data_IF_664942050668
#
_entry.id   IF_664942050668
#
_cell.length_a   1.000
_cell.length_b   1.000
_cell.length_c   1.000
_cell.angle_alpha   90.00
_cell.angle_beta   90.00
_cell.angle_gamma   90.00
#
_symmetry.space_group_name_H-M   'P 1'
#
loop_
_entity.id
_entity.type
_entity.pdbx_description
1 polymer ?
#
# COMPACT_ATOMS: atom_id res chain seq x y z
N UNK A 1 37.71 0.88 38.58
CA UNK A 1 37.48 1.39 40.04
C UNK A 1 36.22 1.95 39.23
N UNK A 2 35.39 1.15 39.74
CA UNK A 2 33.93 1.28 39.15
C UNK A 2 33.29 2.84 39.91
N UNK A 3 32.60 3.17 39.01
CA UNK A 3 31.31 4.24 39.61
C UNK A 3 29.94 4.04 39.44
N UNK A 4 29.67 3.67 40.50
CA UNK A 4 28.05 3.16 40.56
C UNK A 4 27.43 4.31 40.27
N UNK A 5 26.79 4.44 38.82
CA UNK A 5 25.52 5.68 38.58
C UNK A 5 24.36 4.46 39.08
N UNK A 6 23.53 5.06 39.93
CA UNK A 6 22.38 4.83 40.49
C UNK A 6 21.45 4.50 38.74
N UNK A 7 20.85 3.75 38.81
CA UNK A 7 20.33 3.32 37.44
C UNK A 7 18.98 4.10 38.45
N UNK A 8 18.16 4.77 37.89
CA UNK A 8 16.93 6.01 38.56
C UNK A 8 15.99 5.05 38.39
N UNK A 9 15.46 4.81 39.47
CA UNK A 9 14.16 3.90 40.38
C UNK A 9 13.18 4.47 38.72
N UNK A 10 12.71 3.38 38.00
CA UNK A 10 11.65 3.68 37.29
C UNK A 10 10.63 3.86 37.56
N UNK A 11 10.58 3.19 38.51
CA UNK A 11 9.21 3.05 39.07
C UNK A 11 8.51 4.28 40.03
N UNK A 12 9.71 4.70 40.94
CA UNK A 12 9.37 6.11 41.43
C UNK A 12 9.30 7.82 40.41
N UNK A 13 10.05 7.19 39.36
CA UNK A 13 9.89 8.34 38.11
C UNK A 13 8.91 8.76 38.04
N UNK A 14 8.00 7.79 37.16
CA UNK A 14 6.80 7.43 36.58
C UNK A 14 5.90 7.42 37.32
N UNK A 15 5.97 7.23 39.25
CA UNK A 15 4.86 7.26 39.77
C UNK A 15 4.85 8.94 40.24
N UNK A 16 6.09 9.75 40.09
CA UNK A 16 6.23 10.89 40.61
C UNK A 16 5.84 11.59 39.44
N UNK A 17 5.87 11.36 37.76
CA UNK A 17 5.35 11.44 36.99
C UNK A 17 3.57 12.41 36.81
N UNK A 18 3.54 10.88 37.23
CA UNK A 18 1.86 11.04 37.16
C UNK A 18 1.03 11.59 38.08
N UNK A 19 1.85 12.04 39.23
CA UNK A 19 1.24 13.43 40.28
C UNK A 19 1.53 14.74 39.88
N UNK A 20 2.87 14.33 38.71
CA UNK A 20 2.86 15.89 38.43
C UNK A 20 1.91 16.31 37.35
N UNK A 21 0.88 15.51 36.92
CA UNK A 21 0.36 15.47 35.56
C UNK A 21 -0.86 15.48 36.49
N UNK A 22 -1.32 15.05 37.48
CA UNK A 22 -2.48 14.62 38.40
C UNK A 22 -2.61 16.42 38.97
N UNK A 23 -1.63 17.04 39.50
CA UNK A 23 -1.26 18.34 39.92
C UNK A 23 -1.36 19.36 39.12
N UNK A 24 -1.25 19.14 37.95
CA UNK A 24 -0.93 20.28 36.92
C UNK A 24 -0.37 20.50 36.38
N UNK A 25 1.31 20.02 36.81
CA UNK A 25 2.52 20.52 36.45
C UNK A 25 2.98 19.42 35.35
N UNK A 26 2.50 19.25 34.25
CA UNK A 26 2.12 18.61 33.00
C UNK A 26 3.91 18.90 32.47
N UNK A 27 4.47 20.24 32.30
CA UNK A 27 5.85 20.19 31.93
C UNK A 27 6.53 19.91 32.22
N UNK A 28 7.04 19.21 33.71
CA UNK A 28 7.56 18.86 34.37
C UNK A 28 7.65 17.61 34.42
N UNK A 29 6.47 16.88 34.46
CA UNK A 29 6.23 15.37 33.89
C UNK A 29 6.37 14.99 32.61
N UNK A 30 6.53 15.75 31.68
CA UNK A 30 7.33 15.93 29.97
C UNK A 30 8.53 15.96 30.24
N UNK A 31 9.53 16.74 31.12
CA UNK A 31 10.77 16.99 30.85
C UNK A 31 11.33 15.59 31.90
N UNK A 32 10.96 15.39 32.68
CA UNK A 32 11.38 14.02 33.74
C UNK A 32 11.20 12.91 32.91
N UNK A 33 10.06 12.36 32.38
CA UNK A 33 9.90 11.98 31.39
C UNK A 33 11.31 11.81 29.89
N UNK A 34 11.33 12.36 29.78
CA UNK A 34 12.55 12.72 28.66
C UNK A 34 13.77 12.46 29.17
N UNK A 35 14.54 12.98 30.51
CA UNK A 35 15.53 13.07 31.22
C UNK A 35 15.89 11.08 31.06
N UNK A 36 14.62 10.64 31.17
CA UNK A 36 14.99 9.05 30.88
C UNK A 36 15.22 7.93 29.21
N UNK A 37 16.03 8.51 28.98
CA UNK A 37 16.79 7.96 27.55
C UNK A 37 17.41 7.04 27.84
N UNK A 38 18.21 6.83 28.69
CA UNK A 38 18.99 5.12 28.87
C UNK A 38 18.42 4.23 29.86
N UNK A 39 17.35 4.58 29.89
CA UNK A 39 16.24 3.33 30.34
C UNK A 39 16.08 1.87 29.26
N UNK A 40 15.26 0.61 29.74
CA UNK A 40 15.53 -0.02 28.35
C UNK A 40 13.86 0.22 27.72
N UNK A 41 14.19 0.86 26.36
CA UNK A 41 13.52 1.62 25.67
C UNK A 41 12.22 0.29 25.23
N UNK A 42 11.96 -0.76 25.92
CA UNK A 42 10.52 -1.57 25.83
C UNK A 42 10.16 -1.50 27.05
N UNK A 43 10.38 -0.56 27.57
CA UNK A 43 8.95 -0.73 29.37
C UNK A 43 7.79 0.09 28.72
N UNK A 44 6.76 -0.74 28.83
CA UNK A 44 5.60 -0.04 28.35
C UNK A 44 5.07 1.39 29.00
N UNK A 45 5.46 0.97 30.40
CA UNK A 45 4.96 1.41 31.35
C UNK A 45 5.48 3.04 31.35
N UNK A 46 6.63 3.39 31.12
CA UNK A 46 7.54 4.31 30.47
C UNK A 46 6.78 5.12 29.82
N UNK A 47 6.28 4.30 28.46
CA UNK A 47 6.01 5.30 27.04
C UNK A 47 4.53 5.09 27.60
N UNK A 48 3.75 4.64 28.17
CA UNK A 48 2.12 4.84 28.68
C UNK A 48 2.24 6.40 29.02
N UNK A 49 3.06 6.47 30.37
CA UNK A 49 3.54 7.79 30.92
C UNK A 49 3.94 8.93 29.95
N UNK A 50 4.55 9.03 29.18
CA UNK A 50 5.09 10.21 28.21
C UNK A 50 3.96 9.96 27.42
N UNK A 51 3.13 9.21 26.44
CA UNK A 51 1.79 9.07 26.17
C UNK A 51 0.86 10.45 27.11
N UNK A 52 0.72 9.74 27.97
CA UNK A 52 0.06 10.89 29.10
C UNK A 52 0.12 12.06 29.36
N UNK A 53 2.00 12.38 29.47
CA UNK A 53 2.19 13.44 29.64
C UNK A 53 2.17 14.77 28.83
N UNK A 54 2.74 13.65 27.26
CA UNK A 54 2.49 14.50 26.09
C UNK A 54 1.06 15.26 25.85
N UNK A 55 0.05 14.33 25.47
CA UNK A 55 -1.58 14.83 25.86
C UNK A 55 -1.78 15.90 26.53
N UNK A 56 -1.48 15.66 27.95
CA UNK A 56 -1.70 16.46 29.05
C UNK A 56 -1.13 18.12 28.66
N UNK A 57 0.05 18.20 27.29
CA UNK A 57 0.32 19.62 27.09
C UNK A 57 -0.37 19.71 25.91
N UNK A 58 -1.44 19.11 25.37
CA UNK A 58 -1.65 19.24 24.23
C UNK A 58 -0.74 18.41 22.76
N UNK A 59 0.39 18.30 23.02
CA UNK A 59 0.84 17.40 21.52
C UNK A 59 0.18 16.04 21.65
N UNK A 60 -0.85 16.38 20.84
CA UNK A 60 -1.36 14.92 20.01
C UNK A 60 -0.23 13.56 19.10
N UNK A 61 0.15 14.44 18.86
CA UNK A 61 1.08 13.58 17.37
C UNK A 61 1.81 12.68 18.25
N UNK A 62 3.13 13.80 19.56
CA UNK A 62 3.75 12.91 20.36
C UNK A 62 2.86 12.01 21.25
N UNK A 63 1.23 12.42 21.53
CA UNK A 63 0.88 11.64 22.60
C UNK A 63 0.57 10.37 21.49
N UNK A 64 -0.04 10.17 20.82
CA UNK A 64 -0.45 9.36 19.68
C UNK A 64 1.10 8.17 18.86
N UNK A 65 1.91 8.50 19.08
CA UNK A 65 3.30 7.74 18.79
C UNK A 65 3.64 6.84 20.08
N UNK A 66 3.50 8.01 21.33
CA UNK A 66 4.15 7.06 22.42
C UNK A 66 3.27 6.05 22.89
N UNK A 67 1.82 6.71 22.26
CA UNK A 67 0.84 5.48 22.91
C UNK A 67 0.29 3.93 21.68
N UNK A 68 1.12 4.20 20.68
CA UNK A 68 1.26 3.00 19.89
C UNK A 68 2.07 2.09 20.73
N UNK A 69 3.55 2.74 20.50
CA UNK A 69 4.29 2.16 21.04
C UNK A 69 4.27 1.45 22.28
N UNK A 70 3.85 2.08 23.47
CA UNK A 70 3.38 1.45 24.54
C UNK A 70 2.39 0.06 24.40
N UNK A 71 1.62 0.18 23.60
CA UNK A 71 0.58 -1.03 23.34
C UNK A 71 0.95 -1.76 22.53
N UNK A 72 2.38 -1.46 21.77
CA UNK A 72 3.50 -2.22 20.94
C UNK A 72 4.20 -3.14 22.96
N UNK A 73 4.78 -2.56 23.09
CA UNK A 73 5.60 -2.83 24.32
C UNK A 73 5.09 -3.90 25.36
N UNK A 74 3.35 -3.12 25.45
CA UNK A 74 2.84 -4.32 26.98
C UNK A 74 2.19 -5.40 25.97
N UNK A 75 1.78 -5.35 24.54
CA UNK A 75 1.32 -6.83 24.28
C UNK A 75 2.93 -7.79 24.25
N UNK A 76 3.89 -7.24 24.02
CA UNK A 76 5.53 -7.71 23.78
C UNK A 76 5.74 -8.36 25.41
N UNK A 77 5.62 -7.61 26.45
CA UNK A 77 5.41 -8.50 27.91
C UNK A 77 5.07 -9.78 28.02
N UNK A 78 3.41 -9.29 27.93
CA UNK A 78 2.07 -10.36 27.44
C UNK A 78 2.61 -11.46 27.27
N UNK A 79 2.99 -11.22 25.54
CA UNK A 79 3.72 -12.50 24.58
C UNK A 79 4.61 -12.85 25.62
N UNK A 80 5.42 -12.46 25.85
CA UNK A 80 7.23 -13.12 26.75
C UNK A 80 6.29 -14.30 27.70
N UNK A 81 5.45 -13.60 28.50
CA UNK A 81 5.06 -14.74 29.78
C UNK A 81 4.30 -15.56 29.56
N UNK A 82 3.66 -15.23 28.26
CA UNK A 82 3.16 -16.27 27.62
C UNK A 82 3.39 -17.91 26.60
N UNK A 83 4.26 -17.19 25.94
CA UNK A 83 4.73 -18.24 24.92
C UNK A 83 6.11 -18.09 24.96
N UNK A 84 7.02 -17.68 25.98
CA UNK A 84 8.40 -18.25 26.53
C UNK A 84 9.08 -17.46 25.91
N UNK A 85 9.15 -16.15 25.23
CA UNK A 85 10.02 -15.39 24.69
C UNK A 85 10.85 -14.79 25.80
N UNK A 86 12.24 -15.00 25.58
CA UNK A 86 13.70 -14.75 26.18
C UNK A 86 13.31 -13.02 25.58
N UNK A 87 13.46 -12.11 26.38
CA UNK A 87 13.09 -10.61 25.66
C UNK A 87 14.72 -10.00 26.09
N UNK A 88 15.71 -10.51 26.71
CA UNK A 88 16.84 -10.39 26.98
C UNK A 88 17.51 -10.89 25.41
N UNK A 89 17.57 -12.25 24.66
CA UNK A 89 17.48 -12.49 23.34
C UNK A 89 16.57 -11.62 22.75
N UNK A 90 15.40 -11.44 22.91
CA UNK A 90 14.81 -10.47 21.79
C UNK A 90 15.49 -9.16 21.15
N UNK A 91 15.83 -8.49 22.32
CA UNK A 91 16.77 -7.40 22.52
C UNK A 91 18.16 -7.42 21.33
N UNK A 92 19.22 -8.29 22.08
CA UNK A 92 20.62 -8.46 21.78
C UNK A 92 20.38 -9.22 20.31
N UNK A 93 19.86 -10.49 20.00
CA UNK A 93 20.14 -11.17 19.20
C UNK A 93 18.91 -11.04 17.86
N UNK A 94 19.27 -10.01 16.83
CA UNK A 94 18.20 -9.94 15.67
C UNK A 94 17.44 -10.82 14.93
N UNK A 95 18.51 -12.40 15.02
CA UNK A 95 18.05 -13.81 14.39
C UNK A 95 17.07 -14.16 15.33
N UNK A 96 16.69 -14.17 16.68
CA UNK A 96 15.87 -14.22 17.12
C UNK A 96 14.68 -13.62 17.35
N UNK A 97 15.01 -12.01 17.08
CA UNK A 97 13.74 -11.32 17.04
C UNK A 97 12.97 -11.50 15.85
N UNK A 98 14.03 -11.88 14.53
CA UNK A 98 13.33 -12.40 13.09
C UNK A 98 12.45 -13.66 13.14
N UNK A 99 12.81 -14.47 14.12
CA UNK A 99 12.22 -16.05 13.94
C UNK A 99 11.19 -15.63 15.16
N UNK A 100 11.14 -14.58 16.66
CA UNK A 100 9.88 -14.45 16.94
C UNK A 100 9.10 -13.99 15.72
N UNK A 101 9.10 -12.79 14.74
CA UNK A 101 8.56 -11.62 13.59
C UNK A 101 7.79 -12.61 12.84
N UNK A 102 8.48 -13.65 12.27
CA UNK A 102 7.82 -14.84 11.27
C UNK A 102 6.80 -15.55 11.75
N UNK A 103 6.81 -15.85 13.15
CA UNK A 103 6.03 -17.09 13.48
C UNK A 103 5.10 -15.72 14.17
N UNK A 104 4.98 -14.73 14.56
CA UNK A 104 4.09 -13.45 15.25
C UNK A 104 3.25 -13.42 14.08
N UNK A 105 3.86 -13.03 12.63
CA UNK A 105 3.02 -12.40 11.94
C UNK A 105 2.58 -13.92 11.12
N UNK A 106 2.68 -15.04 11.00
CA UNK A 106 2.02 -16.44 10.73
C UNK A 106 0.62 -16.07 11.35
N UNK A 107 1.00 -16.36 12.50
CA UNK A 107 -0.10 -16.02 13.64
C UNK A 107 -1.26 -14.77 13.82
N UNK A 108 -0.83 -13.80 12.71
CA UNK A 108 -1.60 -13.09 13.06
C UNK A 108 -1.35 -11.44 13.93
N UNK A 109 0.08 -12.18 14.76
CA UNK A 109 -0.01 -11.50 15.87
C UNK A 109 0.63 -10.40 15.07
N UNK A 110 -0.02 -8.99 15.02
CA UNK A 110 0.64 -7.83 14.02
C UNK A 110 1.82 -6.97 14.71
N UNK A 111 1.38 -6.24 16.11
CA UNK A 111 2.16 -5.56 17.12
C UNK A 111 3.49 -6.33 17.38
N UNK A 112 3.67 -7.67 17.64
CA UNK A 112 4.74 -8.47 17.86
C UNK A 112 5.21 -8.35 16.63
N UNK A 113 4.78 -8.65 15.17
CA UNK A 113 5.33 -8.95 14.56
C UNK A 113 6.79 -7.44 13.68
N UNK A 114 5.59 -6.34 14.16
CA UNK A 114 6.21 -4.78 13.86
C UNK A 114 7.24 -4.93 14.17
N UNK A 115 6.89 -4.63 15.99
CA UNK A 115 8.43 -4.84 16.54
C UNK A 115 9.77 -5.30 16.37
N UNK A 116 9.21 -6.91 15.86
CA UNK A 116 10.51 -8.38 16.13
C UNK A 116 11.05 -7.30 14.11
N UNK A 117 10.51 -7.40 13.56
CA UNK A 117 11.00 -7.10 12.58
C UNK A 117 11.52 -5.56 12.72
N UNK A 118 10.94 -4.17 13.02
CA UNK A 118 11.20 -3.08 13.31
C UNK A 118 13.22 -2.86 14.10
N UNK A 119 13.19 -3.97 14.74
CA UNK A 119 14.72 -3.89 15.62
C UNK A 119 15.94 -3.92 14.53
N UNK A 120 15.45 -4.75 13.13
CA UNK A 120 16.18 -4.99 11.97
C UNK A 120 15.70 -4.31 10.76
N UNK A 121 14.59 -4.40 10.27
CA UNK A 121 14.24 -3.03 8.95
C UNK A 121 14.77 -2.10 8.71
N UNK A 122 15.30 -1.04 9.59
CA UNK A 122 15.78 0.16 9.38
C UNK A 122 17.13 0.22 9.57
N UNK A 123 18.16 -0.90 9.90
CA UNK A 123 19.17 -1.31 9.95
C UNK A 123 19.82 -1.40 8.53
N UNK A 124 21.04 -0.96 7.81
CA UNK A 124 21.67 -0.58 6.53
C UNK A 124 21.89 -2.53 5.98
N UNK A 125 21.49 -2.68 5.19
CA UNK A 125 21.74 -3.96 4.13
C UNK A 125 20.70 -5.11 5.01
N UNK A 126 19.22 -4.92 5.78
CA UNK A 126 18.32 -5.23 5.84
C UNK A 126 17.70 -5.91 4.93
N UNK A 127 17.30 -7.25 4.75
CA UNK A 127 16.69 -8.08 3.61
C UNK A 127 15.33 -7.48 3.25
N UNK A 128 14.98 -7.46 2.05
CA UNK A 128 13.90 -6.94 1.05
C UNK A 128 12.82 -7.43 2.12
N UNK A 129 12.41 -9.05 2.21
CA UNK A 129 11.17 -9.41 2.74
C UNK A 129 11.05 -8.85 4.48
N UNK A 130 12.48 -8.57 5.26
CA UNK A 130 12.39 -8.11 6.43
C UNK A 130 11.49 -6.57 6.72
N UNK A 131 11.82 -5.77 5.60
CA UNK A 131 11.34 -4.47 5.46
C UNK A 131 9.75 -4.39 4.96
N UNK A 132 9.66 -4.96 4.34
CA UNK A 132 8.39 -5.69 3.65
C UNK A 132 7.18 -6.43 4.93
N UNK A 133 8.05 -6.90 5.36
CA UNK A 133 6.80 -7.64 6.92
C UNK A 133 6.62 -6.47 7.77
N UNK A 134 7.45 -6.16 8.21
CA UNK A 134 7.81 -4.53 8.75
C UNK A 134 6.51 -3.86 8.82
N UNK A 135 6.97 -3.45 7.07
CA UNK A 135 5.36 -2.06 6.84
C UNK A 135 3.92 -2.86 6.57
N UNK A 136 4.11 -4.03 6.16
CA UNK A 136 2.59 -4.60 6.08
C UNK A 136 2.46 -4.92 7.78
N UNK A 137 2.88 -5.09 8.75
CA UNK A 137 2.76 -5.05 10.25
C UNK A 137 2.02 -4.24 10.74
N UNK A 138 3.01 -2.90 10.43
CA UNK A 138 2.72 -1.81 10.70
C UNK A 138 1.18 -1.39 10.20
N UNK A 139 1.06 -1.52 8.99
CA UNK A 139 -0.19 -0.90 7.83
C UNK A 139 -1.25 -2.27 8.88
N UNK A 140 -1.70 -3.18 8.79
CA UNK A 140 -2.37 -4.00 9.42
C UNK A 140 -2.95 -3.63 10.84
N UNK A 141 -2.03 -2.62 11.70
CA UNK A 141 -2.43 -1.98 13.04
C UNK A 141 -2.62 -0.36 12.76
N UNK A 142 -3.13 0.00 11.67
CA UNK A 142 -3.54 1.48 11.17
C UNK A 142 -2.46 2.66 11.57
N UNK A 143 -1.05 2.09 11.43
CA UNK A 143 0.48 2.86 11.68
C UNK A 143 0.79 3.23 10.52
N UNK A 144 -0.35 3.99 9.92
CA UNK A 144 -0.08 4.85 8.48
C UNK A 144 1.84 4.97 8.07
N UNK A 145 1.57 6.12 8.82
CA UNK A 145 3.19 6.85 8.14
C UNK A 145 4.62 6.32 8.70
N UNK A 146 4.41 5.50 9.61
CA UNK A 146 5.61 4.64 9.67
C UNK A 146 5.76 2.96 8.52
N UNK A 147 3.95 2.88 8.02
CA UNK A 147 3.98 1.84 7.00
C UNK A 147 4.89 2.41 5.76
N UNK A 148 4.51 3.79 5.64
CA UNK A 148 4.31 4.79 4.36
C UNK A 148 6.24 4.73 4.53
N UNK A 149 6.99 5.16 5.89
CA UNK A 149 8.30 4.87 5.84
C UNK A 149 8.56 3.71 5.68
N UNK A 150 8.59 2.84 6.06
CA UNK A 150 9.08 1.08 5.73
C UNK A 150 8.99 1.14 4.12
N UNK A 151 7.78 1.35 3.82
CA UNK A 151 7.95 0.66 2.25
C UNK A 151 8.68 1.99 0.99
N UNK A 152 8.73 3.36 1.59
CA UNK A 152 10.11 4.48 0.62
C UNK A 152 10.82 3.44 1.27
N UNK A 153 11.53 2.97 2.15
CA UNK A 153 12.87 2.52 2.56
C UNK A 153 13.17 1.33 1.69
N UNK A 154 12.10 0.31 1.48
CA UNK A 154 12.02 -1.09 0.41
C UNK A 154 11.91 -0.10 -0.92
N UNK A 155 11.15 0.51 -1.29
CA UNK A 155 11.24 1.31 -3.00
C UNK A 155 12.80 1.92 -2.84
N UNK A 156 13.34 2.68 -2.31
CA UNK A 156 14.35 3.43 -2.60
C UNK A 156 15.64 2.63 -2.22
N UNK A 157 16.10 1.08 -1.48
CA UNK A 157 16.45 0.61 -1.50
C UNK A 157 16.74 -0.84 -2.32
N UNK A 158 15.45 -0.99 -2.60
CA UNK A 158 15.39 -2.05 -3.79
C UNK A 158 14.77 -2.11 -5.18
N UNK A 159 15.47 -2.15 -6.31
CA UNK A 159 14.26 -2.16 -7.50
C UNK A 159 13.70 -3.29 -7.73
N UNK A 160 12.27 -2.68 -7.55
CA UNK A 160 10.94 -3.35 -6.73
C UNK A 160 9.92 -2.83 -7.26
N UNK A 161 8.98 -3.22 -8.36
CA UNK A 161 7.78 -2.71 -8.33
C UNK A 161 6.82 -2.55 -7.50
N UNK A 162 6.66 -3.92 -6.73
CA UNK A 162 6.26 -4.26 -5.40
C UNK A 162 6.45 -2.95 -4.40
N UNK A 163 7.65 -2.62 -4.34
CA UNK A 163 7.65 -2.03 -3.18
C UNK A 163 7.24 -0.44 -3.14
N UNK A 164 7.00 0.05 -4.28
CA UNK A 164 6.39 0.91 -4.77
C UNK A 164 4.94 0.89 -4.87
N UNK A 165 3.95 -0.80 -5.11
CA UNK A 165 2.79 -0.83 -5.18
C UNK A 165 2.19 -0.61 -3.79
N UNK A 166 2.87 -1.14 -2.67
CA UNK A 166 2.93 -1.38 -1.56
C UNK A 166 2.65 -0.14 -0.39
N UNK A 167 3.31 0.81 -1.35
CA UNK A 167 3.70 2.19 -0.84
C UNK A 167 2.57 3.01 -1.55
N UNK A 168 2.05 3.18 -2.41
CA UNK A 168 0.96 3.47 -3.19
C UNK A 168 -0.49 3.01 -2.17
N UNK A 169 -0.74 1.90 -1.91
CA UNK A 169 -1.43 1.33 -1.13
C UNK A 169 -2.10 2.23 0.27
N UNK A 170 -0.64 2.03 0.90
CA UNK A 170 -0.51 2.78 2.05
C UNK A 170 -0.67 4.24 2.02
N UNK A 171 -0.59 4.82 1.13
CA UNK A 171 -1.02 6.19 0.46
C UNK A 171 -2.22 6.68 0.48
N UNK A 172 -3.53 5.71 -0.04
CA UNK A 172 -4.50 5.37 0.63
C UNK A 172 -5.26 5.86 1.54
N UNK A 173 -4.35 5.60 2.72
CA UNK A 173 -4.46 5.57 4.24
C UNK A 173 -4.41 7.09 5.02
N UNK A 174 -3.66 8.09 3.85
CA UNK A 174 -2.73 8.47 4.70
C UNK A 174 -3.83 9.95 4.89
N UNK A 175 -3.01 11.36 5.67
CA UNK A 175 -4.42 12.40 5.89
C UNK A 175 -4.05 13.12 3.96
N UNK A 176 -2.79 13.47 3.80
CA UNK A 176 -2.69 13.88 2.60
C UNK A 176 -2.31 13.27 1.48
N UNK A 177 -2.96 12.06 1.62
CA UNK A 177 -2.43 10.24 0.66
C UNK A 177 -3.12 10.70 -0.70
N UNK A 178 -3.76 11.43 -1.32
CA UNK A 178 -4.30 11.51 -2.52
C UNK A 178 -2.87 12.20 -3.48
N UNK A 179 -1.75 13.30 -2.69
CA UNK A 179 -0.92 14.21 -3.22
C UNK A 179 0.46 13.22 -2.99
N UNK A 180 0.70 12.33 -2.48
CA UNK A 180 1.61 11.49 -1.94
C UNK A 180 1.67 10.26 -3.22
N UNK A 181 0.00 9.99 -3.15
CA UNK A 181 0.08 8.60 -3.74
C UNK A 181 0.18 9.21 -5.84
N UNK A 182 -0.35 10.28 -5.85
CA UNK A 182 -0.06 10.76 -7.13
C UNK A 182 1.71 10.77 -7.76
N UNK A 183 1.82 11.42 -6.65
CA UNK A 183 3.57 11.92 -6.92
C UNK A 183 4.62 10.22 -6.88
N UNK A 184 3.94 9.29 -6.23
CA UNK A 184 4.49 7.57 -6.11
C UNK A 184 4.17 7.20 -7.19
N UNK A 185 3.14 7.54 -7.95
CA UNK A 185 2.69 6.48 -9.21
C UNK A 185 3.06 7.23 -10.15
N UNK A 186 3.43 8.53 -10.31
CA UNK A 186 5.00 9.13 -11.46
C UNK A 186 5.94 8.62 -11.61
N UNK A 187 6.52 8.82 -10.16
CA UNK A 187 7.57 7.96 -9.89
C UNK A 187 8.01 6.20 -10.01
N UNK A 188 6.78 5.65 -10.13
CA UNK A 188 7.06 4.35 -10.23
C UNK A 188 6.70 4.53 -11.81
N UNK A 189 6.29 5.33 -12.63
CA UNK A 189 6.17 5.32 -14.54
C UNK A 189 7.47 5.49 -14.84
N UNK A 190 8.32 6.47 -13.92
CA UNK A 190 9.58 7.29 -14.55
C UNK A 190 10.59 5.91 -14.45
N UNK A 191 10.49 4.69 -13.35
CA UNK A 191 11.24 3.48 -13.15
C UNK A 191 11.00 2.63 -14.22
N UNK A 192 9.50 2.20 -13.98
CA UNK A 192 8.76 0.96 -14.98
C UNK A 192 8.43 1.01 -15.95
N UNK A 193 8.04 2.35 -16.39
CA UNK A 193 7.75 2.35 -18.03
C UNK A 193 8.74 2.32 -18.81
N UNK A 194 8.47 1.84 -19.87
CA UNK A 194 9.28 2.03 -21.44
C UNK A 194 9.70 3.72 -21.37
N UNK A 195 10.46 3.88 -22.63
CA UNK A 195 10.62 5.26 -22.90
C UNK A 195 9.17 5.31 -23.98
N UNK A 196 8.36 6.47 -24.11
CA UNK A 196 7.09 6.05 -25.06
C UNK A 196 7.32 5.78 -26.65
N UNK A 197 7.21 4.97 -26.95
CA UNK A 197 7.52 4.71 -28.86
C UNK A 197 6.52 5.06 -29.29
N UNK A 198 6.70 6.62 -30.60
CA UNK A 198 5.58 6.60 -31.49
C UNK A 198 5.37 5.75 -32.71
N UNK A 199 4.49 5.03 -32.16
CA UNK A 199 4.48 3.89 -33.51
C UNK A 199 3.10 3.80 -34.30
N UNK A 200 2.99 3.90 -35.33
CA UNK A 200 1.74 4.05 -35.69
C UNK A 200 0.91 1.99 -35.69
N UNK A 201 -0.53 2.43 -34.79
CA UNK A 201 -1.02 1.65 -35.07
C UNK A 201 -1.53 0.95 -36.13
N UNK A 202 -1.37 -0.33 -35.85
CA UNK A 202 -1.89 -1.04 -37.36
C UNK A 202 -3.36 -1.40 -37.60
N UNK A 203 -4.22 -1.10 -36.71
CA UNK A 203 -5.75 -1.21 -36.36
C UNK A 203 -6.25 -1.13 -37.56
N UNK A 204 -7.35 -1.26 -38.32
CA UNK A 204 -8.05 -1.19 -39.69
C UNK A 204 -8.79 -0.57 -39.08
N UNK A 205 -9.37 0.49 -40.46
CA UNK A 205 -10.14 1.88 -40.43
C UNK A 205 -11.79 1.25 -39.65
N UNK A 206 -12.51 1.55 -38.74
CA UNK A 206 -13.24 1.51 -38.08
C UNK A 206 -15.04 1.44 -38.97
N UNK A 207 -14.94 2.02 -40.08
CA UNK A 207 -15.95 1.23 -40.75
C UNK A 207 -16.34 0.32 -41.57
N UNK A 208 -17.31 -0.12 -41.32
CA UNK A 208 -18.23 -0.94 -41.43
C UNK A 208 -17.69 -2.13 -40.53
N UNK A 209 -16.98 -2.65 -39.27
CA UNK A 209 -16.62 -2.90 -38.25
C UNK A 209 -17.12 -3.24 -36.78
N UNK A 210 -16.78 -3.96 -35.96
CA UNK A 210 -17.71 -3.43 -34.27
C UNK A 210 -15.97 -2.72 -34.01
N UNK A 211 -16.00 -2.04 -32.94
CA UNK A 211 -15.22 -1.46 -32.37
C UNK A 211 -14.61 -2.75 -31.39
N UNK A 212 -13.65 -2.84 -31.16
CA UNK A 212 -13.05 -4.05 -30.73
C UNK A 212 -12.37 -3.29 -28.92
N UNK A 213 -12.93 -3.67 -27.79
CA UNK A 213 -12.31 -3.54 -26.41
C UNK A 213 -11.92 -4.31 -25.77
N UNK A 214 -11.05 -4.12 -25.21
CA UNK A 214 -10.19 -5.34 -24.46
C UNK A 214 -10.17 -5.28 -23.15
N UNK A 215 -10.74 -6.27 -22.10
CA UNK A 215 -10.58 -5.86 -20.57
C UNK A 215 -9.60 -6.90 -19.96
N UNK A 216 -8.81 -5.66 -19.28
CA UNK A 216 -7.56 -6.74 -18.43
C UNK A 216 -7.27 -6.56 -16.65
N UNK A 217 -7.74 -7.87 -16.22
CA UNK A 217 -7.35 -7.61 -14.57
C UNK A 217 -6.99 -9.26 -14.54
N UNK A 218 -6.09 -9.57 -13.09
CA UNK A 218 -6.15 -10.90 -13.43
C UNK A 218 -6.94 -11.80 -13.28
N UNK A 219 -8.35 -11.60 -12.59
CA UNK A 219 -9.19 -12.25 -12.47
C UNK A 219 -10.85 -11.14 -12.57
N UNK A 220 -11.60 -11.72 -12.90
CA UNK A 220 -12.88 -10.76 -13.40
C UNK A 220 -13.93 -11.29 -12.19
N UNK A 221 -14.33 -12.74 -12.32
CA UNK A 221 -15.50 -13.31 -11.80
C UNK A 221 -15.09 -13.81 -9.92
N UNK A 222 -13.70 -13.76 -9.79
CA UNK A 222 -13.51 -14.17 -8.68
C UNK A 222 -12.78 -13.23 -7.89
N UNK A 223 -13.13 -12.09 -8.00
CA UNK A 223 -12.89 -10.49 -7.41
C UNK A 223 -13.80 -9.64 -7.00
N UNK A 224 -13.98 -8.85 -6.19
CA UNK A 224 -14.61 -7.56 -6.17
C UNK A 224 -15.09 -6.96 -7.23
N UNK A 225 -14.31 -6.60 -8.60
CA UNK A 225 -14.56 -6.66 -9.58
C UNK A 225 -15.79 -7.08 -10.39
N UNK A 226 -16.29 -8.06 -10.13
CA UNK A 226 -17.38 -8.67 -10.72
C UNK A 226 -18.53 -8.35 -10.78
N UNK A 227 -18.59 -7.57 -9.78
CA UNK A 227 -20.21 -6.77 -9.15
C UNK A 227 -19.97 -5.51 -10.36
N UNK A 228 -19.13 -5.21 -10.51
CA UNK A 228 -19.10 -3.74 -11.78
C UNK A 228 -19.10 -4.18 -13.10
N UNK A 229 -18.02 -4.83 -13.29
CA UNK A 229 -17.61 -5.82 -14.41
C UNK A 229 -18.98 -6.48 -15.22
N UNK A 230 -19.61 -7.59 -14.51
CA UNK A 230 -20.60 -7.91 -15.19
C UNK A 230 -22.00 -7.27 -15.74
N UNK A 231 -22.28 -6.48 -15.42
CA UNK A 231 -23.43 -5.59 -15.45
C UNK A 231 -23.01 -4.81 -17.22
N UNK A 232 -21.94 -4.62 -17.23
CA UNK A 232 -21.70 -3.19 -18.45
C UNK A 232 -21.12 -4.51 -19.13
N UNK A 233 -20.50 -5.81 -19.53
CA UNK A 233 -20.26 -6.86 -20.07
C UNK A 233 -21.88 -7.41 -20.70
N UNK A 234 -22.88 -7.81 -19.73
CA UNK A 234 -24.10 -8.48 -20.29
C UNK A 234 -24.54 -7.20 -21.46
N UNK A 235 -24.58 -5.78 -20.80
CA UNK A 235 -25.18 -4.65 -21.21
C UNK A 235 -24.53 -4.35 -22.84
N UNK A 236 -23.16 -4.43 -22.70
CA UNK A 236 -22.56 -4.11 -24.36
C UNK A 236 -23.56 -4.73 -25.34
N UNK A 237 -23.71 -3.32 -26.31
CA UNK A 237 -24.69 -3.91 -27.76
C UNK A 237 -23.52 -4.57 -28.71
N UNK A 238 -23.51 -5.87 -28.81
CA UNK A 238 -22.29 -6.87 -29.47
C UNK A 238 -23.05 -6.73 -30.85
N UNK A 239 -23.89 -5.89 -31.25
CA UNK A 239 -23.93 -5.55 -32.97
C UNK A 239 -22.77 -4.56 -33.33
N UNK A 240 -22.81 -3.79 -32.09
CA UNK A 240 -21.56 -2.56 -32.46
C UNK A 240 -19.99 -2.84 -31.66
N UNK A 241 -20.22 -4.13 -30.80
CA UNK A 241 -18.94 -4.10 -29.73
C UNK A 241 -18.31 -5.31 -29.84
N UNK A 242 -16.92 -5.67 -30.07
CA UNK A 242 -16.50 -6.96 -29.56
C UNK A 242 -16.27 -7.23 -28.68
N UNK A 243 -16.24 -7.69 -27.81
CA UNK A 243 -15.18 -7.73 -26.20
C UNK A 243 -14.68 -8.93 -25.90
N UNK A 244 -13.17 -8.84 -25.67
CA UNK A 244 -12.10 -9.47 -25.08
C UNK A 244 -11.81 -9.31 -23.60
N UNK A 245 -11.48 -9.85 -23.14
CA UNK A 245 -10.71 -10.37 -21.74
C UNK A 245 -9.62 -10.81 -21.74
N UNK A 246 -8.70 -10.33 -21.29
CA UNK A 246 -7.16 -10.91 -20.92
C UNK A 246 -7.10 -10.80 -19.11
N UNK A 247 -7.04 -12.25 -18.65
CA UNK A 247 -6.89 -12.51 -17.75
C UNK A 247 -5.51 -13.81 -17.06
N UNK A 248 -5.95 -13.64 -15.97
CA UNK A 248 -4.29 -15.06 -15.54
C UNK A 248 -4.77 -15.88 -16.07
N UNK A 249 -5.97 -16.69 -15.97
CA UNK A 249 -6.27 -18.25 -16.24
C UNK A 249 -8.25 -17.81 -16.48
N UNK A 250 -8.00 -18.38 -18.20
CA UNK A 250 -9.23 -18.17 -18.70
C UNK A 250 -10.24 -19.16 -18.33
N UNK A 251 -10.03 -20.46 -17.74
CA UNK A 251 -10.85 -21.36 -17.04
C UNK A 251 -11.49 -21.27 -15.72
N UNK A 252 -10.91 -19.96 -15.07
CA UNK A 252 -11.42 -19.27 -14.12
C UNK A 252 -12.79 -18.01 -14.64
N UNK A 253 -12.99 -17.72 -15.32
CA UNK A 253 -13.41 -16.54 -16.51
C UNK A 253 -14.96 -17.34 -16.98
N UNK A 254 -15.43 -18.81 -16.90
CA UNK A 254 -16.39 -19.33 -17.36
C UNK A 254 -17.62 -18.45 -16.94
N UNK A 255 -18.31 -18.37 -18.27
CA UNK A 255 -19.96 -17.53 -18.13
C UNK A 255 -19.79 -16.19 -17.98
N UNK A 256 -18.84 -15.34 -18.78
CA UNK A 256 -18.87 -14.31 -18.89
C UNK A 256 -19.40 -14.35 -20.41
N UNK A 257 -20.18 -13.16 -20.48
CA UNK A 257 -20.64 -13.07 -21.92
C UNK A 257 -19.55 -12.02 -22.55
N UNK A 258 -18.66 -12.35 -23.16
CA UNK A 258 -17.63 -12.04 -23.86
C UNK A 258 -17.52 -12.93 -25.44
N UNK A 259 -16.80 -12.28 -26.25
CA UNK A 259 -16.32 -12.48 -27.82
C UNK A 259 -15.28 -13.42 -27.74
N UNK A 260 -14.23 -12.96 -27.16
CA UNK A 260 -13.12 -13.81 -26.70
C UNK A 260 -12.35 -13.94 -25.40
N UNK A 261 -11.86 -14.70 -24.92
CA UNK A 261 -11.32 -14.29 -23.67
C UNK A 261 -9.49 -15.30 -24.17
N UNK A 262 -8.67 -14.24 -23.28
CA UNK A 262 -7.03 -15.09 -23.51
C UNK A 262 -6.49 -14.62 -21.89
N UNK A 263 -5.65 -16.16 -21.71
CA UNK A 263 -4.95 -16.42 -20.67
C UNK A 263 -3.27 -15.53 -20.74
N UNK A 264 -3.24 -14.24 -20.18
CA UNK A 264 -2.05 -13.64 -19.88
C UNK A 264 -1.03 -13.72 -18.80
N UNK A 265 -1.47 -14.92 -18.11
CA UNK A 265 -0.63 -15.08 -16.99
C UNK A 265 0.97 -15.51 -16.90
N UNK A 266 0.83 -16.46 -17.80
CA UNK A 266 2.06 -17.26 -18.23
C UNK A 266 3.05 -16.36 -19.18
N UNK A 267 2.68 -14.86 -19.54
CA UNK A 267 3.02 -14.30 -20.55
C UNK A 267 3.60 -12.73 -19.84
N UNK A 268 4.55 -12.25 -20.74
CA UNK A 268 5.54 -11.29 -20.45
C UNK A 268 4.66 -10.25 -20.36
N UNK A 269 4.93 -8.74 -20.23
CA UNK A 269 4.29 -7.58 -20.76
C UNK A 269 4.44 -7.58 -21.77
N UNK A 270 5.65 -7.52 -22.45
CA UNK A 270 5.91 -7.35 -23.97
C UNK A 270 5.18 -8.55 -24.59
N UNK A 271 5.17 -9.60 -24.01
CA UNK A 271 4.17 -10.85 -25.29
C UNK A 271 2.90 -10.58 -25.21
N UNK A 272 2.13 -10.26 -23.85
CA UNK A 272 0.63 -9.96 -23.84
C UNK A 272 0.61 -8.39 -24.76
N UNK A 273 1.76 -7.49 -24.41
CA UNK A 273 1.22 -6.47 -25.47
C UNK A 273 1.31 -6.54 -27.02
N UNK A 274 2.23 -7.82 -27.07
CA UNK A 274 1.90 -8.42 -28.47
C UNK A 274 0.76 -9.00 -29.35
N UNK A 275 0.34 -9.41 -28.10
CA UNK A 275 -0.97 -10.44 -28.31
C UNK A 275 -2.23 -9.27 -28.50
N UNK A 276 -2.29 -8.52 -27.30
CA UNK A 276 -3.56 -8.00 -27.69
C UNK A 276 -3.31 -6.41 -28.88
N UNK A 277 -1.77 -6.11 -29.15
CA UNK A 277 -1.31 -5.75 -30.64
C UNK A 277 -2.54 -6.58 -32.01
N UNK A 278 -2.13 -7.86 -31.68
CA UNK A 278 -2.41 -8.52 -32.44
C UNK A 278 -3.81 -9.17 -32.81
N UNK A 279 -4.50 -9.13 -31.95
CA UNK A 279 -6.03 -8.97 -31.82
C UNK A 279 -6.54 -7.62 -32.45
N UNK A 280 -5.96 -6.34 -32.36
CA UNK A 280 -6.47 -5.58 -33.41
C UNK A 280 -7.40 -4.15 -32.49
N UNK A 281 -7.00 -4.52 -30.58
CA UNK A 281 -8.22 -3.76 -30.07
C UNK A 281 -7.74 -2.72 -30.03
N UNK A 282 -8.89 -1.75 -30.46
CA UNK A 282 -9.20 -0.33 -30.60
C UNK A 282 -8.75 0.68 -29.15
N UNK A 283 -9.64 0.05 -27.92
CA UNK A 283 -9.67 0.69 -26.92
C UNK A 283 -9.61 -0.63 -25.87
N UNK A 284 -8.12 -0.37 -25.08
CA UNK A 284 -7.61 -1.39 -24.08
C UNK A 284 -8.20 -1.02 -22.57
N UNK A 285 -8.76 -1.07 -21.82
CA UNK A 285 -9.16 -0.80 -20.26
C UNK A 285 -8.49 -1.79 -19.51
N UNK A 286 -7.76 -1.24 -18.86
CA UNK A 286 -7.31 -1.25 -17.40
C UNK A 286 -8.17 -1.49 -15.79
N UNK A 287 -8.76 -2.83 -15.60
CA UNK A 287 -9.13 -3.18 -14.67
C UNK A 287 -8.65 -2.83 -13.16
N UNK A 288 -7.81 -3.00 -13.22
CA UNK A 288 -6.89 -3.32 -11.77
C UNK A 288 -5.68 -2.51 -11.27
N UNK A 289 -5.33 -1.29 -11.67
CA UNK A 289 -4.03 -0.06 -11.13
C UNK A 289 -3.16 -1.18 -10.96
N UNK A 290 -2.41 -0.23 -9.81
CA UNK A 290 -1.56 -0.59 -9.30
C UNK A 290 -1.36 -1.59 -7.59
N UNK A 291 -2.74 -2.42 -8.13
CA UNK A 291 -2.65 -3.43 -7.08
C UNK A 291 -2.15 -4.68 -7.39
N UNK A 292 -1.73 -5.69 -6.24
CA UNK A 292 -1.30 -6.97 -6.26
C UNK A 292 -2.07 -7.44 -7.51
N UNK A 293 -0.44 -7.93 -8.16
CA UNK A 293 -0.88 -9.36 -9.78
C UNK A 293 -1.14 -8.08 -11.06
N UNK A 294 -1.43 -6.67 -10.84
CA UNK A 294 -1.88 -6.02 -11.90
C UNK A 294 -0.69 -5.69 -13.16
N UNK A 295 -1.34 -5.64 -14.46
CA UNK A 295 -0.22 -5.25 -15.64
C UNK A 295 0.02 -4.37 -16.27
N UNK A 296 0.16 -3.31 -15.30
CA UNK A 296 0.27 -1.54 -15.90
C UNK A 296 1.46 -1.46 -16.77
N UNK A 297 2.66 -2.36 -17.19
CA UNK A 297 3.80 -2.53 -17.77
C UNK A 297 2.92 -3.06 -19.74
N UNK A 298 2.01 -4.26 -19.26
CA UNK A 298 1.37 -4.07 -20.98
C UNK A 298 0.44 -2.83 -21.86
N UNK A 299 0.17 -2.02 -20.25
CA UNK A 299 -0.59 -0.41 -20.64
C UNK A 299 0.59 0.51 -21.06
N UNK A 300 2.04 0.18 -20.57
CA UNK A 300 2.96 1.51 -20.63
C UNK A 300 3.72 0.87 -22.26
N UNK A 301 3.74 -0.22 -22.83
CA UNK A 301 4.17 -0.56 -23.68
C UNK A 301 2.79 0.02 -25.20
N UNK A 302 1.71 0.36 -24.86
CA UNK A 302 0.83 1.21 -25.04
C UNK A 302 0.42 0.23 -26.52
N UNK A 303 -0.28 -1.11 -26.13
CA UNK A 303 -0.72 -1.77 -27.50
C UNK A 303 -2.09 -1.60 -28.41
N UNK A 304 -3.04 -0.52 -27.40
CA UNK A 304 -4.07 -0.07 -28.24
C UNK A 304 -4.30 1.41 -28.41
N UNK A 305 -5.07 1.78 -29.81
CA UNK A 305 -4.50 3.27 -30.13
C UNK A 305 -5.28 4.06 -28.83
N UNK A 306 -6.28 3.48 -28.13
CA UNK A 306 -6.84 4.49 -27.16
C UNK A 306 -7.20 3.41 -25.95
N UNK A 307 -6.02 4.25 -24.66
CA UNK A 307 -5.94 2.91 -23.22
C UNK A 307 -7.19 3.85 -22.59
N UNK A 308 -7.59 3.14 -21.45
CA UNK A 308 -7.84 3.61 -20.12
C UNK A 308 -8.00 2.80 -18.63
N UNK A 309 -7.95 3.70 -17.60
CA UNK A 309 -8.23 3.19 -16.45
C UNK A 309 -9.26 3.03 -15.96
N UNK A 310 -10.28 2.04 -14.66
CA UNK A 310 -11.48 2.03 -14.85
C UNK A 310 -12.00 0.55 -14.33
N UNK A 311 -12.19 0.28 -12.87
CA UNK A 311 -12.86 0.78 -12.03
C UNK A 311 -12.38 0.71 -10.49
N UNK A 312 -11.42 -0.31 -10.70
CA UNK A 312 -11.06 -0.99 -9.00
C UNK A 312 -9.79 0.01 -8.90
N UNK A 313 -9.65 0.76 -9.55
CA UNK A 313 -8.97 2.14 -8.97
C UNK A 313 -8.63 3.31 -9.46
N UNK A 314 -9.02 4.40 -8.50
CA UNK A 314 -9.59 5.72 -8.66
C UNK A 314 -8.60 6.17 -8.31
N UNK A 315 -7.35 6.28 -8.69
CA UNK A 315 -6.29 6.94 -8.49
C UNK A 315 -5.76 7.26 -9.63
N UNK A 316 -4.91 8.25 -10.17
CA UNK A 316 -3.83 7.84 -11.45
C UNK A 316 -2.93 6.61 -10.84
N UNK A 317 -2.82 6.24 -12.58
CA UNK A 317 -1.48 5.45 -12.52
C UNK A 317 -0.54 5.71 -12.57
N UNK A 318 0.03 7.26 -13.06
CA UNK A 318 1.02 7.69 -13.50
C UNK A 318 1.45 7.45 -15.12
N UNK A 319 1.08 6.62 -15.73
CA UNK A 319 1.38 6.26 -16.96
C UNK A 319 0.55 7.18 -18.16
N UNK A 320 1.40 7.82 -18.96
CA UNK A 320 1.15 8.82 -19.89
C UNK A 320 0.54 7.96 -20.77
N UNK A 321 1.02 6.61 -21.32
CA UNK A 321 0.89 5.87 -22.01
C UNK A 321 -1.29 5.43 -21.84
N UNK A 322 -1.81 5.95 -21.23
CA UNK A 322 -3.18 5.27 -20.62
C UNK A 322 -3.84 6.88 -20.79
N UNK A 323 -4.70 7.05 -21.45
CA UNK A 323 -5.21 8.57 -22.33
C UNK A 323 -5.70 8.81 -20.79
N UNK A 324 -7.00 8.08 -20.36
CA UNK A 324 -7.78 8.26 -19.95
C UNK A 324 -8.23 8.02 -18.37
N UNK A 325 -8.81 8.36 -17.52
CA UNK A 325 -9.31 7.38 -16.39
C UNK A 325 -10.25 8.01 -16.27
N UNK A 326 -11.68 6.28 -16.24
CA UNK A 326 -12.93 7.07 -16.19
C UNK A 326 -14.00 7.23 -14.79
N UNK A 327 -13.60 8.48 -14.41
CA UNK A 327 -14.78 8.49 -13.18
C UNK A 327 -15.71 8.83 -13.38
N UNK A 328 -17.01 8.71 -12.09
CA UNK A 328 -18.28 9.87 -11.91
C UNK A 328 -17.94 11.01 -11.74
N UNK A 329 -19.16 11.72 -11.89
CA UNK A 329 -18.94 13.49 -11.18
C UNK A 329 -18.94 13.65 -10.43
N UNK A 330 -19.42 12.54 -9.27
CA UNK A 330 -19.17 12.84 -8.04
C UNK A 330 -17.91 12.37 -7.39
N UNK A 331 -17.04 11.72 -7.51
CA UNK A 331 -15.70 11.71 -7.08
C UNK A 331 -14.91 12.51 -7.16
N UNK A 332 -14.94 13.74 -7.64
CA UNK A 332 -14.03 14.61 -7.32
C UNK A 332 -13.54 15.60 -6.02
N UNK A 333 -12.93 15.67 -5.94
CA UNK A 333 -11.93 16.43 -4.86
C UNK A 333 -11.98 18.20 -5.39
N UNK A 334 -11.24 19.22 -4.62
CA UNK A 334 -10.90 20.31 -5.13
C UNK A 334 -9.05 19.63 -5.65
N UNK A 335 -8.63 20.48 -7.14
CA UNK A 335 -7.29 20.51 -7.69
C UNK A 335 -7.46 19.26 -8.13
N UNK A 336 -7.74 17.94 -8.27
CA UNK A 336 -8.29 16.49 -9.06
C UNK A 336 -6.85 16.77 -10.40
N UNK A 337 -7.45 17.78 -11.07
CA UNK A 337 -6.77 18.05 -12.45
C UNK A 337 -5.16 17.47 -12.63
N UNK A 338 -4.93 18.35 -11.50
CA UNK A 338 -3.02 18.58 -11.42
C UNK A 338 -2.65 17.11 -10.56
N UNK A 339 -3.42 15.95 -10.24
CA UNK A 339 -2.95 15.28 -9.80
C UNK A 339 -3.05 14.00 -10.96
N UNK A 340 -3.74 13.09 -11.95
CA UNK A 340 -3.57 12.96 -12.55
C UNK A 340 -2.78 12.95 -13.88
N UNK A 341 -2.12 12.13 -14.70
CA UNK A 341 -1.48 12.02 -15.38
C UNK A 341 -2.12 11.74 -17.02
N UNK A 342 -3.22 10.96 -16.55
CA UNK A 342 -4.57 10.82 -17.31
C UNK A 342 -5.18 11.73 -17.58
N UNK A 343 -6.31 11.94 -18.97
CA UNK A 343 -7.16 12.94 -18.83
C UNK A 343 -8.63 11.73 -18.26
N UNK A 344 -9.04 13.11 -17.41
CA UNK A 344 -10.75 12.26 -16.55
C UNK A 344 -11.51 12.46 -17.68
N UNK A 345 -11.84 11.17 -18.21
CA UNK A 345 -13.21 11.15 -18.60
C UNK A 345 -14.87 10.90 -17.55
N UNK A 346 -15.34 11.97 -17.87
CA UNK A 346 -16.47 11.90 -16.61
C UNK A 346 -17.43 11.08 -17.61
N UNK A 347 -17.81 10.15 -16.40
CA UNK A 347 -19.24 9.38 -16.74
C UNK A 347 -20.55 9.71 -16.84
N UNK A 348 -20.83 11.17 -16.03
CA UNK A 348 -21.46 11.22 -15.57
C UNK A 348 -21.82 11.05 -13.92
N UNK A 349 -23.41 11.09 -13.46
CA UNK A 349 -23.27 11.10 -12.12
C UNK A 349 -23.79 9.19 -11.58
N UNK A 350 -23.22 8.98 -10.58
CA UNK A 350 -23.77 7.79 -9.67
C UNK A 350 -24.92 7.63 -9.60
N UNK A 351 -25.87 7.56 -10.55
CA UNK A 351 -27.59 6.96 -9.90
C UNK A 351 -27.27 6.23 -9.50
N UNK A 352 -27.23 5.76 -7.95
CA UNK A 352 -27.50 4.69 -6.97
C UNK A 352 -29.29 4.67 -7.83
N UNK A 353 -29.81 3.40 -7.85
CA UNK A 353 -31.25 3.69 -8.34
C UNK A 353 -32.22 3.41 -7.13
#
# INVERSE_FOLDING_TARGET
>A
MDIPGDEPDLDAQIAQAQSEIASGAVVAAVDRLQALIEVPIYDHRLHYARAAALGAVGDREGQQSWLLDAQTFHALQEISEQDGVDMGRFVSEPNYALQIGDRAYAEGKMGLASAAFGQVAPQPGAPFNVIMRWGLSLLHQGRIPEAITAFTLAADTFKSSMAHEFLLYACFFADDGVRLHAAEARRWAELYAPAPENRPFANPDLKGRKLRIGYVAPTLLRSQLRQFIVPVLENHDLERVEVFIYCADPATEVGIRATTVRGIGALSDADAASLIAGDGIDVLVDLWGHTSGGRLGIFALKPAPVQAAWINYVQTTGLAAIDYVLHADGTRAADDDELFVEKIWRLGPIAVP
#
